data_IF_697532097914
#
_entry.id   IF_697532097914
#
_cell.length_a   1.000
_cell.length_b   1.000
_cell.length_c   1.000
_cell.angle_alpha   90.00
_cell.angle_beta   90.00
_cell.angle_gamma   90.00
#
_symmetry.space_group_name_H-M   'P 1'
#
loop_
_entity.id
_entity.type
_entity.pdbx_description
1 polymer ?
#
# COMPACT_ATOMS: atom_id res chain seq x y z
N UNK A 1 34.74 -59.86 4.31
CA UNK A 1 34.22 -58.38 4.78
C UNK A 1 34.09 -57.44 3.68
N UNK A 2 33.57 -57.82 2.62
CA UNK A 2 33.33 -57.01 1.90
C UNK A 2 31.64 -56.29 1.04
N UNK A 3 30.95 -57.17 1.85
CA UNK A 3 29.52 -57.25 0.46
C UNK A 3 28.29 -56.17 1.84
N UNK A 4 28.77 -56.98 3.17
CA UNK A 4 28.01 -55.42 3.87
C UNK A 4 28.21 -53.77 3.53
N UNK A 5 29.39 -53.42 3.23
CA UNK A 5 30.07 -52.75 3.15
C UNK A 5 29.35 -51.62 1.54
N UNK A 6 28.96 -52.75 0.34
CA UNK A 6 28.12 -52.54 -0.53
C UNK A 6 27.08 -52.11 -0.31
N UNK A 7 26.09 -52.90 0.69
CA UNK A 7 24.76 -52.63 0.93
C UNK A 7 24.35 -51.81 1.31
N UNK A 8 25.43 -50.87 2.11
CA UNK A 8 25.15 -49.21 2.86
C UNK A 8 25.07 -48.29 2.16
N UNK A 9 26.28 -48.44 1.48
CA UNK A 9 26.45 -47.19 0.04
C UNK A 9 25.60 -47.15 -0.80
N UNK A 10 24.41 -48.23 -1.22
CA UNK A 10 23.39 -48.45 -2.19
C UNK A 10 22.27 -47.69 -1.44
N UNK A 11 22.33 -47.77 -0.41
CA UNK A 11 20.94 -46.88 0.59
C UNK A 11 20.93 -45.95 0.42
N UNK A 12 22.14 -45.36 0.83
CA UNK A 12 22.18 -43.51 0.99
C UNK A 12 22.18 -43.51 -0.55
N UNK A 13 22.64 -43.25 -1.58
CA UNK A 13 22.36 -42.88 -2.72
C UNK A 13 21.11 -42.51 -3.07
N UNK A 14 20.04 -43.96 -3.14
CA UNK A 14 18.41 -43.87 -3.31
C UNK A 14 17.97 -42.72 -2.23
N UNK A 15 18.49 -42.69 -1.46
CA UNK A 15 17.99 -41.69 -0.19
C UNK A 15 18.34 -40.15 -0.45
N UNK A 16 19.21 -39.75 -1.26
CA UNK A 16 18.93 -38.77 -1.83
C UNK A 16 19.25 -38.48 -3.17
N UNK A 17 18.66 -39.30 -4.16
CA UNK A 17 18.21 -39.46 -5.68
C UNK A 17 16.61 -39.21 -5.51
N UNK A 18 15.97 -39.32 -4.62
CA UNK A 18 14.27 -39.48 -4.26
C UNK A 18 14.23 -38.02 -3.60
N UNK A 19 15.53 -37.13 -2.71
CA UNK A 19 15.06 -35.91 -2.33
C UNK A 19 14.98 -34.91 -3.46
N UNK A 20 16.18 -34.66 -4.42
CA UNK A 20 16.65 -34.01 -5.69
C UNK A 20 15.67 -33.65 -6.67
N UNK A 21 14.66 -34.40 -6.84
CA UNK A 21 13.27 -34.04 -8.48
C UNK A 21 12.38 -33.97 -8.09
N UNK A 22 11.59 -33.46 -6.62
CA UNK A 22 10.14 -33.28 -6.29
C UNK A 22 9.79 -31.63 -6.02
N UNK A 23 10.65 -30.77 -5.40
CA UNK A 23 10.90 -29.74 -5.03
C UNK A 23 9.92 -28.93 -5.81
N UNK A 24 10.54 -28.71 -7.09
CA UNK A 24 9.68 -27.68 -8.13
C UNK A 24 8.90 -27.69 -8.72
N UNK A 25 7.72 -29.09 -8.50
CA UNK A 25 6.47 -29.60 -8.68
C UNK A 25 5.58 -28.82 -7.62
N UNK A 26 6.14 -29.42 -6.58
CA UNK A 26 5.19 -28.66 -5.56
C UNK A 26 5.38 -27.38 -5.11
N UNK A 27 5.87 -26.38 -5.67
CA UNK A 27 6.55 -24.97 -5.20
C UNK A 27 5.62 -24.83 -5.76
N UNK A 28 5.66 -24.87 -7.58
CA UNK A 28 4.59 -24.09 -8.24
C UNK A 28 3.01 -24.85 -8.24
N UNK A 29 2.51 -26.46 -7.83
CA UNK A 29 1.25 -26.36 -7.34
C UNK A 29 0.97 -25.39 -6.22
N UNK A 30 2.16 -24.67 -5.24
CA UNK A 30 1.06 -24.38 -4.27
C UNK A 30 1.31 -22.59 -4.73
N UNK A 31 1.37 -22.18 -5.77
CA UNK A 31 1.68 -20.79 -6.18
C UNK A 31 0.51 -20.84 -6.75
N UNK A 32 0.61 -21.17 -7.98
CA UNK A 32 -1.11 -21.69 -8.82
C UNK A 32 -2.20 -21.87 -7.97
N UNK A 33 -2.37 -22.28 -7.05
CA UNK A 33 -3.32 -23.09 -6.45
C UNK A 33 -4.13 -21.69 -5.56
N UNK A 34 -3.50 -20.68 -5.15
CA UNK A 34 -3.41 -18.80 -4.72
C UNK A 34 -4.61 -18.39 -5.55
N UNK A 35 -6.19 -18.42 -5.61
CA UNK A 35 -6.91 -17.04 -5.90
C UNK A 35 -6.07 -15.79 -5.63
N UNK A 36 -5.34 -14.84 -6.45
CA UNK A 36 -5.24 -13.34 -6.82
C UNK A 36 -5.76 -12.79 -5.74
N UNK A 37 -5.57 -12.17 -4.40
CA UNK A 37 -6.37 -10.84 -3.83
C UNK A 37 -6.65 -10.12 -4.96
N UNK A 38 -8.45 -10.05 -4.06
CA UNK A 38 -9.17 -8.95 -4.89
C UNK A 38 -9.32 -7.38 -4.30
N UNK A 39 -9.29 -6.42 -4.60
CA UNK A 39 -9.60 -5.47 -4.86
C UNK A 39 -10.87 -4.44 -4.79
N UNK A 40 -11.69 -3.86 -3.84
CA UNK A 40 -12.76 -3.29 -4.07
C UNK A 40 -12.44 -1.48 -3.57
N UNK A 41 -12.82 -0.47 -4.63
CA UNK A 41 -12.79 0.88 -3.87
C UNK A 41 -13.56 1.04 -2.86
N UNK A 42 -13.16 1.17 -1.57
CA UNK A 42 -14.15 1.80 -0.40
C UNK A 42 -14.45 3.35 -0.15
N UNK A 43 -13.15 4.59 -0.39
CA UNK A 43 -13.49 5.42 -0.96
C UNK A 43 -12.58 6.46 -1.61
N UNK A 44 -12.73 7.38 -1.78
CA UNK A 44 -12.41 8.36 -2.80
C UNK A 44 -12.15 9.87 -1.95
N UNK A 45 -10.78 10.35 -1.99
CA UNK A 45 -10.18 11.67 -1.70
C UNK A 45 -9.38 12.87 -2.24
N UNK A 46 -10.80 14.14 -2.86
CA UNK A 46 -10.07 15.20 -3.14
C UNK A 46 -9.29 15.97 -2.17
N UNK A 47 -8.19 16.83 -2.29
CA UNK A 47 -7.48 17.40 -1.73
C UNK A 47 -7.17 18.54 -2.20
N UNK A 48 -7.39 20.06 -1.95
CA UNK A 48 -6.47 20.95 -2.06
C UNK A 48 -4.62 21.25 -1.63
N UNK A 49 -3.84 21.17 -2.92
CA UNK A 49 -2.88 21.20 -1.81
C UNK A 49 -2.53 23.22 -1.43
N UNK A 50 -1.50 22.68 -0.64
CA UNK A 50 -0.89 24.10 -0.39
C UNK A 50 0.70 23.71 -0.95
N UNK A 51 1.01 25.32 -0.60
CA UNK A 51 2.78 25.34 -1.39
C UNK A 51 3.67 24.22 -1.61
N UNK A 52 3.96 23.43 -2.17
CA UNK A 52 4.84 22.65 -2.64
C UNK A 52 6.77 23.05 -1.99
N UNK A 53 7.42 22.60 -1.33
CA UNK A 53 8.56 23.02 -0.97
C UNK A 53 9.28 22.43 -1.40
N UNK A 54 10.28 22.33 -2.41
CA UNK A 54 11.16 21.22 -2.55
C UNK A 54 13.19 21.73 -2.54
N UNK A 55 13.67 20.70 -1.44
CA UNK A 55 14.86 20.37 -0.76
C UNK A 55 15.65 20.01 -1.61
N UNK A 56 16.76 20.34 -2.28
CA UNK A 56 17.62 19.25 -2.60
C UNK A 56 18.83 18.86 -1.67
N UNK A 57 18.98 17.43 -2.16
CA UNK A 57 20.19 16.50 -1.21
C UNK A 57 20.93 15.64 -2.56
N UNK A 58 21.79 14.91 -1.54
CA UNK A 58 22.59 13.82 -2.07
C UNK A 58 21.50 12.58 -2.50
N UNK A 59 20.73 12.37 -2.17
CA UNK A 59 19.36 11.53 -2.51
C UNK A 59 18.13 11.73 -3.71
N UNK A 60 18.27 12.94 -4.24
CA UNK A 60 17.52 13.60 -5.15
C UNK A 60 16.80 15.20 -4.58
N UNK A 61 15.57 14.94 -4.54
CA UNK A 61 15.04 15.88 -4.34
C UNK A 61 13.66 15.55 -3.06
N UNK A 62 13.96 15.95 -1.76
CA UNK A 62 12.68 15.95 -1.03
C UNK A 62 11.48 16.88 -1.44
N UNK A 63 10.43 16.31 -1.44
CA UNK A 63 9.06 17.76 -1.59
C UNK A 63 7.99 17.57 -0.19
N UNK A 64 7.69 18.70 0.03
CA UNK A 64 6.70 18.52 1.56
C UNK A 64 5.93 19.36 0.62
N UNK A 65 3.79 19.35 1.22
CA UNK A 65 3.09 20.06 0.38
C UNK A 65 2.01 19.62 1.61
N UNK A 66 1.35 20.59 2.06
CA UNK A 66 0.45 20.83 3.33
C UNK A 66 -0.68 20.35 2.30
N UNK A 67 -1.75 19.19 2.74
CA UNK A 67 -2.90 18.95 2.29
C UNK A 67 -4.31 19.64 3.67
N UNK A 68 -4.74 20.69 3.02
CA UNK A 68 -5.14 21.40 3.05
C UNK A 68 -6.76 21.39 3.99
N UNK A 69 -7.57 20.98 3.19
CA UNK A 69 -9.02 20.03 2.95
C UNK A 69 -9.03 19.25 2.55
N UNK A 70 -10.46 18.17 2.70
CA UNK A 70 -11.30 18.10 1.65
C UNK A 70 -12.05 17.13 1.79
N UNK A 71 -12.48 16.57 0.74
CA UNK A 71 -13.85 16.13 1.16
C UNK A 71 -13.90 14.46 1.08
N UNK A 72 -14.12 13.92 1.66
CA UNK A 72 -14.11 11.61 1.93
C UNK A 72 -15.44 11.25 1.55
N UNK A 73 -15.06 10.83 0.44
CA UNK A 73 -16.66 9.72 -0.58
C UNK A 73 -16.52 8.69 -0.51
N UNK A 74 -17.89 8.11 0.05
CA UNK A 74 -17.84 6.13 -0.11
C UNK A 74 -17.31 6.08 -1.84
N UNK A 75 -17.53 4.88 -1.94
CA UNK A 75 -17.49 4.31 -3.49
C UNK A 75 -18.90 4.62 -4.50
N UNK A 76 -19.75 4.98 -3.90
CA UNK A 76 -20.84 5.64 -4.63
C UNK A 76 -20.77 6.93 -4.90
N UNK A 77 -19.79 8.03 -4.60
CA UNK A 77 -19.62 8.91 -4.26
C UNK A 77 -20.28 10.12 -3.44
N UNK A 78 -21.04 9.05 -2.26
CA UNK A 78 -21.68 10.26 -1.32
C UNK A 78 -20.46 10.99 -0.08
N UNK A 79 -20.67 11.46 0.10
CA UNK A 79 -19.52 12.34 1.71
C UNK A 79 -20.29 11.48 2.50
N UNK A 80 -18.87 11.16 3.30
CA UNK A 80 -19.19 10.56 4.36
C UNK A 80 -18.13 10.79 5.13
N UNK A 81 -16.83 12.10 5.58
CA UNK A 81 -16.43 12.96 6.07
C UNK A 81 -16.14 14.17 5.46
N UNK A 82 -14.46 14.37 6.16
CA UNK A 82 -13.60 15.68 5.78
C UNK A 82 -12.17 15.18 6.17
N UNK A 83 -11.61 15.69 5.29
CA UNK A 83 -9.90 15.69 6.15
C UNK A 83 -9.85 17.63 7.38
N UNK A 84 -9.34 16.68 8.32
CA UNK A 84 -9.22 17.63 9.22
C UNK A 84 -8.34 18.77 9.07
N UNK A 85 -8.41 19.79 8.91
CA UNK A 85 -7.37 20.81 8.63
C UNK A 85 -6.19 21.13 8.84
N UNK A 86 -5.31 21.51 8.96
CA UNK A 86 -3.72 21.69 8.51
C UNK A 86 -2.71 20.25 9.81
N UNK A 87 -3.54 18.89 9.33
CA UNK A 87 -3.15 17.48 10.14
C UNK A 87 -2.89 16.74 9.53
N UNK A 88 -2.66 17.05 7.98
CA UNK A 88 -2.42 16.33 6.94
C UNK A 88 -1.04 16.78 5.72
N UNK A 89 -0.53 16.21 5.37
CA UNK A 89 0.86 16.72 4.80
C UNK A 89 0.89 15.23 4.05
N UNK A 90 1.34 15.73 2.83
CA UNK A 90 2.24 14.99 1.23
C UNK A 90 3.60 15.05 2.02
N UNK A 91 4.65 14.01 2.12
CA UNK A 91 5.71 14.15 1.80
C UNK A 91 6.55 13.04 0.67
N UNK A 92 7.50 13.18 -0.11
CA UNK A 92 8.01 12.45 -0.85
C UNK A 92 9.48 12.90 -0.79
N UNK A 93 10.18 11.53 -2.21
CA UNK A 93 11.82 11.53 -2.40
C UNK A 93 11.50 11.67 -3.71
N UNK A 94 11.65 12.31 -4.84
CA UNK A 94 12.03 12.27 -5.91
C UNK A 94 13.98 11.60 -6.09
N UNK A 95 14.18 10.84 -6.27
CA UNK A 95 15.67 10.39 -6.71
C UNK A 95 16.32 10.75 -7.89
N UNK A 96 17.28 10.53 -8.28
CA UNK A 96 17.76 11.12 -9.38
C UNK A 96 17.74 10.00 -10.80
N UNK A 97 17.31 9.00 -10.31
CA UNK A 97 16.67 7.77 -11.06
C UNK A 97 15.37 8.31 -11.89
N UNK A 98 14.79 9.50 -11.36
CA UNK A 98 13.06 9.84 -11.48
C UNK A 98 12.13 8.98 -10.88
N UNK A 99 12.58 8.00 -10.02
CA UNK A 99 11.83 7.41 -8.87
C UNK A 99 11.28 8.53 -7.94
N UNK A 100 10.05 7.94 -7.54
CA UNK A 100 9.15 9.30 -6.82
C UNK A 100 8.65 8.01 -5.38
N UNK A 101 8.93 8.36 -4.31
CA UNK A 101 8.76 7.33 -2.77
C UNK A 101 8.10 8.49 -2.33
N UNK A 102 6.59 8.19 -2.51
CA UNK A 102 5.58 9.34 -1.55
C UNK A 102 5.45 8.77 -0.40
N UNK A 103 5.51 9.71 0.72
CA UNK A 103 4.95 9.24 2.21
C UNK A 103 3.90 10.62 2.69
N UNK A 104 2.58 9.84 2.85
CA UNK A 104 1.55 11.26 3.42
C UNK A 104 0.64 10.30 3.89
N UNK A 105 0.04 11.55 5.12
CA UNK A 105 -0.72 11.43 6.15
C UNK A 105 -1.92 12.30 5.98
N UNK A 106 -2.61 11.73 6.13
CA UNK A 106 -4.45 12.03 6.43
C UNK A 106 -4.89 11.73 7.36
N UNK A 107 -5.32 12.81 8.01
CA UNK A 107 -6.61 12.94 9.11
C UNK A 107 -7.55 13.04 8.68
N UNK A 108 -8.81 12.19 8.90
CA UNK A 108 -10.14 12.40 8.53
C UNK A 108 -10.99 12.14 9.81
N UNK A 109 -11.85 12.95 9.45
CA UNK A 109 -12.91 13.34 10.87
C UNK A 109 -14.39 12.77 9.71
N UNK A 110 -15.37 11.64 10.69
CA UNK A 110 -15.98 10.91 9.81
C UNK A 110 -17.22 11.61 10.08
N UNK A 111 -18.59 11.83 9.34
CA UNK A 111 -19.88 12.57 9.28
C UNK A 111 -20.64 11.64 10.21
N UNK A 112 -20.25 10.51 9.99
CA UNK A 112 -21.44 9.45 10.69
C UNK A 112 -21.74 9.51 12.26
N UNK A 113 -20.56 9.93 12.98
CA UNK A 113 -19.95 10.02 14.65
C UNK A 113 -19.22 10.18 15.25
N UNK A 114 -18.95 11.56 14.14
CA UNK A 114 -17.59 12.64 14.59
C UNK A 114 -16.46 12.03 15.09
N UNK A 115 -16.01 10.74 14.65
CA UNK A 115 -14.57 10.06 15.30
C UNK A 115 -13.99 10.37 14.48
N UNK A 116 -12.86 10.00 14.13
CA UNK A 116 -11.01 10.69 13.47
C UNK A 116 -10.49 9.01 13.41
N UNK A 117 -10.42 9.25 12.04
CA UNK A 117 -9.01 8.32 11.08
C UNK A 117 -7.85 8.64 10.60
N UNK A 118 -6.62 8.14 11.04
CA UNK A 118 -5.24 8.53 10.54
C UNK A 118 -4.98 7.40 9.57
N UNK A 119 -4.65 8.19 7.87
CA UNK A 119 -3.94 7.54 7.04
C UNK A 119 -2.79 7.51 7.02
N UNK A 120 -2.01 6.40 7.07
CA UNK A 120 -0.38 6.51 6.28
C UNK A 120 -0.11 5.80 5.36
N UNK A 121 0.33 6.75 4.08
CA UNK A 121 0.19 5.94 2.57
C UNK A 121 1.80 5.99 2.54
N UNK A 122 2.31 4.50 1.88
CA UNK A 122 3.65 4.77 1.54
C UNK A 122 3.93 4.00 0.03
N UNK A 123 4.46 4.11 -0.53
CA UNK A 123 4.63 3.71 -1.77
C UNK A 123 5.96 3.95 -2.64
N UNK A 124 5.63 3.49 -3.74
CA UNK A 124 7.24 3.93 -5.09
C UNK A 124 6.38 4.11 -6.24
N UNK A 125 6.48 4.86 -7.09
CA UNK A 125 6.02 5.19 -8.47
C UNK A 125 7.03 6.28 -9.39
N UNK A 126 6.06 7.15 -10.02
CA UNK A 126 7.29 8.01 -11.22
C UNK A 126 6.69 9.33 -10.70
N UNK A 127 6.91 10.44 -10.81
CA UNK A 127 6.48 11.88 -10.83
C UNK A 127 5.59 11.85 -11.58
N UNK A 128 4.39 12.74 -11.83
CA UNK A 128 3.34 12.83 -12.78
C UNK A 128 2.68 11.94 -13.03
N UNK A 129 2.70 10.67 -12.38
CA UNK A 129 2.31 9.31 -12.88
C UNK A 129 1.00 8.93 -11.41
N UNK A 130 -0.05 8.91 -11.81
CA UNK A 130 -0.45 7.81 -10.85
C UNK A 130 0.77 6.43 -9.85
N UNK A 131 0.10 6.44 -8.31
CA UNK A 131 1.16 6.13 -7.79
C UNK A 131 0.36 5.32 -7.14
N UNK A 132 0.93 3.83 -7.05
CA UNK A 132 0.54 2.92 -5.79
C UNK A 132 1.16 2.48 -4.34
N UNK A 133 0.17 2.47 -3.80
CA UNK A 133 0.46 3.35 -2.47
C UNK A 133 -0.14 1.86 -1.30
N UNK A 134 0.94 1.41 -0.44
CA UNK A 134 0.24 0.72 0.73
C UNK A 134 -0.36 1.77 1.68
N UNK A 135 -1.20 1.40 2.27
CA UNK A 135 -2.35 2.39 3.13
C UNK A 135 -2.59 1.82 4.87
N UNK A 136 -1.98 2.04 5.76
CA UNK A 136 -2.35 1.58 7.36
C UNK A 136 -3.50 2.81 7.77
N UNK A 137 -4.49 2.62 7.80
CA UNK A 137 -5.57 3.25 8.49
C UNK A 137 -5.53 2.63 10.14
N UNK A 138 -5.43 3.83 11.15
CA UNK A 138 -5.83 3.70 12.66
C UNK A 138 -7.25 4.18 12.59
N UNK A 139 -7.94 4.02 13.38
CA UNK A 139 -9.39 4.79 13.30
C UNK A 139 -9.84 3.99 14.96
N UNK A 140 -10.64 4.87 15.42
CA UNK A 140 -11.76 4.19 16.59
C UNK A 140 -12.35 2.78 16.19
N UNK A 141 -12.31 1.77 17.63
CA UNK A 141 -12.96 0.36 17.26
C UNK A 141 -14.29 0.52 17.44
N UNK A 142 -14.59 1.91 18.32
CA UNK A 142 -16.65 2.14 17.59
C UNK A 142 -17.11 2.74 16.62
N UNK A 143 -16.02 3.23 16.07
CA UNK A 143 -16.18 4.02 14.54
C UNK A 143 -16.57 3.01 13.92
N UNK A 144 -18.30 3.89 13.13
CA UNK A 144 -18.77 2.94 11.75
C UNK A 144 -18.27 2.85 10.87
N UNK A 145 -17.01 3.07 10.67
CA UNK A 145 -16.13 2.93 9.82
C UNK A 145 -14.70 1.63 10.68
N UNK A 146 -14.92 1.03 11.68
CA UNK A 146 -13.72 0.76 12.21
C UNK A 146 -13.16 -0.96 11.34
N UNK A 147 -14.03 -1.00 11.01
CA UNK A 147 -13.96 -2.60 10.17
C UNK A 147 -13.07 -2.28 8.68
N UNK A 148 -12.32 -1.28 8.18
CA UNK A 148 -11.54 -0.82 7.56
C UNK A 148 -10.38 -0.30 7.89
N UNK A 149 -9.70 -0.39 9.27
CA UNK A 149 -8.83 -0.21 9.65
C UNK A 149 -7.99 -1.33 10.19
N UNK A 150 -8.99 -2.41 10.42
CA UNK A 150 -8.25 -4.14 10.70
C UNK A 150 -8.27 -4.73 8.53
N UNK A 151 -8.40 -3.96 7.66
CA UNK A 151 -7.95 -4.55 6.35
C UNK A 151 -7.17 -3.91 5.94
N UNK A 152 -6.00 -4.90 4.98
CA UNK A 152 -5.07 -4.65 3.85
C UNK A 152 -5.86 -3.45 2.52
N UNK A 153 -4.62 -2.49 3.14
CA UNK A 153 -5.46 -1.56 2.37
C UNK A 153 -4.07 -1.24 1.18
N UNK A 154 -4.82 -1.10 -0.20
CA UNK A 154 -3.82 -0.17 -0.91
C UNK A 154 -4.44 0.98 -1.79
N UNK A 155 -3.69 1.64 -2.10
CA UNK A 155 -4.65 2.99 -2.45
C UNK A 155 -3.82 3.73 -4.23
N UNK A 156 -4.54 4.34 -4.70
CA UNK A 156 -3.75 4.81 -5.84
C UNK A 156 -3.71 6.70 -5.38
N UNK A 157 -2.43 7.27 -5.67
CA UNK A 157 -2.36 8.56 -5.55
C UNK A 157 -2.06 9.39 -6.66
N UNK A 158 -2.63 10.03 -7.40
CA UNK A 158 -2.26 11.73 -8.23
C UNK A 158 -2.36 12.75 -8.03
N UNK A 159 -1.35 13.56 -8.22
CA UNK A 159 -0.89 14.74 -8.15
C UNK A 159 -0.99 15.63 -9.39
N UNK A 160 -1.73 16.20 -9.95
CA UNK A 160 -2.14 16.84 -10.99
C UNK A 160 -0.78 18.11 -11.15
N UNK A 161 -0.51 18.11 -12.49
CA UNK A 161 0.50 19.30 -12.62
C UNK A 161 -0.27 20.97 -12.69
N UNK A 162 -1.42 21.05 -12.47
CA UNK A 162 -2.10 22.16 -12.92
C UNK A 162 -2.46 22.97 -11.65
N UNK A 163 -2.33 22.77 -10.53
CA UNK A 163 -2.52 23.51 -8.87
C UNK A 163 -4.05 22.92 -8.73
N UNK A 164 -4.74 21.88 -9.42
CA UNK A 164 -5.67 20.72 -8.70
C UNK A 164 -5.31 20.10 -7.75
N UNK A 165 -6.57 20.08 -7.25
CA UNK A 165 -6.55 18.92 -6.19
C UNK A 165 -5.82 17.07 -5.94
N UNK A 166 -5.22 17.15 -5.34
CA UNK A 166 -4.37 15.61 -5.36
C UNK A 166 -5.94 14.15 -5.23
N UNK A 167 -5.85 13.44 -5.67
CA UNK A 167 -6.98 12.19 -5.78
C UNK A 167 -6.29 10.88 -4.89
N UNK A 168 -7.03 10.74 -4.20
CA UNK A 168 -6.43 9.38 -3.36
C UNK A 168 -7.57 8.37 -3.32
N UNK A 169 -7.54 6.86 -4.31
CA UNK A 169 -8.41 6.34 -4.18
C UNK A 169 -8.17 5.47 -3.46
N UNK A 170 -9.09 4.76 -2.38
CA UNK A 170 -8.43 3.73 -1.31
C UNK A 170 -9.48 2.36 -1.51
N UNK A 171 -8.47 1.51 -1.80
CA UNK A 171 -9.22 0.13 -2.15
C UNK A 171 -8.74 -0.72 -0.82
N UNK A 172 -9.91 -1.80 -0.56
CA UNK A 172 -10.00 -2.86 0.42
C UNK A 172 -9.97 -4.13 -0.15
N UNK A 173 -9.12 -4.84 0.47
CA UNK A 173 -8.85 -6.88 0.03
C UNK A 173 -10.65 -7.28 0.35
N UNK A 174 -11.25 -7.60 -0.90
CA UNK A 174 -12.49 -8.02 -0.75
C UNK A 174 -12.61 -9.62 -0.17
N UNK A 175 -13.58 -9.62 0.62
CA UNK A 175 -13.63 -10.60 1.53
C UNK A 175 -14.35 -11.75 0.92
#
# INVERSE_FOLDING_TARGET
MSILLFLCALSLVSCIALASTSSHSFIHKLWKSRTSPSFEPILSISVPLGPKNVLKGPFGSRTNMALLSGIVNDASGKPIGHIVPNTSVANGIVAASGTYFPTVSITIQWGADDTFAYLSLSGVGVLGNTTMVYIRMDTDGNSAYAAWGQQFLIGEVSYPEEGGPALFKVFAHAS
#
